data_IF_740985411200
#
_entry.id   IF_740985411200
#
_cell.length_a   1.000
_cell.length_b   1.000
_cell.length_c   1.000
_cell.angle_alpha   90.00
_cell.angle_beta   90.00
_cell.angle_gamma   90.00
#
_symmetry.space_group_name_H-M   'P 1'
#
loop_
_entity.id
_entity.type
_entity.pdbx_description
1 polymer ?
#
# COMPACT_ATOMS: atom_id res chain seq x y z
N UNK A 1 -12.88 -9.01 -3.76
CA UNK A 1 -13.73 -8.06 -4.39
C UNK A 1 -13.47 -7.20 -3.94
N UNK A 2 -13.68 -5.78 -4.12
CA UNK A 2 -13.00 -4.46 -3.68
C UNK A 2 -13.50 -3.80 -3.20
N UNK A 3 -13.59 -2.67 -2.52
CA UNK A 3 -14.51 -1.37 -2.06
C UNK A 3 -14.08 0.07 -1.71
N UNK A 4 -14.52 1.09 -1.73
CA UNK A 4 -14.00 2.57 -1.26
C UNK A 4 -15.18 2.74 -0.70
N UNK A 5 -14.66 2.77 0.88
CA UNK A 5 -15.75 2.67 1.64
C UNK A 5 -14.87 3.92 3.06
N UNK A 6 -15.55 4.44 3.71
CA UNK A 6 -15.24 5.39 4.88
C UNK A 6 -15.52 4.65 6.18
N UNK A 7 -16.04 3.51 6.45
CA UNK A 7 -16.01 2.61 7.08
C UNK A 7 -16.25 1.18 7.24
N UNK A 8 -15.30 0.71 7.84
CA UNK A 8 -14.90 -1.26 7.61
C UNK A 8 -16.46 -1.90 7.75
N UNK A 9 -17.06 -2.33 6.58
CA UNK A 9 -18.23 -3.39 7.58
C UNK A 9 -17.73 -4.32 7.83
N UNK A 10 -19.26 -5.26 8.53
CA UNK A 10 -18.95 -6.35 9.54
C UNK A 10 -19.26 -7.16 9.00
N UNK A 11 -19.12 -8.17 7.99
CA UNK A 11 -19.92 -9.30 7.53
C UNK A 11 -19.33 -10.45 8.65
N UNK A 12 -20.62 -10.92 9.33
CA UNK A 12 -20.50 -12.25 9.94
C UNK A 12 -19.82 -11.70 11.12
N UNK A 13 -19.59 -10.92 12.09
CA UNK A 13 -19.06 -10.11 13.27
C UNK A 13 -17.32 -10.44 12.92
N UNK A 14 -17.02 -10.91 11.40
CA UNK A 14 -15.66 -10.93 11.27
C UNK A 14 -14.89 -10.33 11.40
N UNK A 15 -15.06 -9.22 10.45
CA UNK A 15 -14.28 -7.61 10.38
C UNK A 15 -14.40 -6.44 11.62
N UNK A 16 -13.39 -5.40 11.56
CA UNK A 16 -13.41 -4.55 12.71
C UNK A 16 -14.45 -3.56 12.20
N UNK A 17 -15.96 -3.87 12.36
CA UNK A 17 -17.34 -3.51 11.90
C UNK A 17 -16.94 -1.76 12.50
N UNK A 18 -17.02 -0.56 11.73
CA UNK A 18 -17.04 0.63 11.81
C UNK A 18 -15.72 1.10 11.89
N UNK A 19 -14.92 0.22 11.83
CA UNK A 19 -13.55 1.08 11.67
C UNK A 19 -13.32 2.09 10.77
N UNK A 20 -12.34 3.22 11.12
CA UNK A 20 -12.23 4.59 10.28
C UNK A 20 -11.65 3.94 9.20
N UNK A 21 -10.96 4.98 8.56
CA UNK A 21 -9.88 5.02 7.25
C UNK A 21 -9.24 5.66 8.19
N UNK A 22 -8.01 6.09 7.43
CA UNK A 22 -6.53 6.31 8.03
C UNK A 22 -6.36 7.55 8.22
N UNK A 23 -7.06 8.44 7.51
CA UNK A 23 -7.29 10.28 7.26
C UNK A 23 -7.34 10.92 8.68
N UNK A 24 -6.63 11.35 9.57
CA UNK A 24 -6.38 11.93 10.76
C UNK A 24 -7.50 13.38 10.33
N UNK A 25 -7.92 13.52 11.09
CA UNK A 25 -9.00 14.95 11.47
C UNK A 25 -10.27 15.14 10.37
N UNK A 26 -9.72 14.39 9.19
CA UNK A 26 -11.06 14.04 8.03
C UNK A 26 -12.14 13.33 7.91
N UNK A 27 -13.25 13.88 9.04
CA UNK A 27 -14.93 13.20 9.34
C UNK A 27 -14.68 12.80 7.60
N UNK A 28 -14.98 12.28 7.07
CA UNK A 28 -15.04 11.21 5.40
C UNK A 28 -14.15 11.07 4.74
N UNK A 29 -12.91 10.67 5.35
CA UNK A 29 -11.94 9.85 4.10
C UNK A 29 -12.67 8.55 3.48
N UNK A 30 -11.93 8.19 2.74
CA UNK A 30 -12.48 6.84 2.05
C UNK A 30 -11.51 5.66 1.85
N UNK A 31 -11.12 4.71 2.35
CA UNK A 31 -10.25 3.89 2.34
C UNK A 31 -10.05 2.78 1.15
N UNK A 32 -9.62 1.87 0.45
CA UNK A 32 -9.31 1.00 -0.26
C UNK A 32 -9.49 -0.27 0.34
N UNK A 33 -10.85 -1.45 0.38
CA UNK A 33 -11.03 -2.38 1.03
C UNK A 33 -10.97 -3.19 0.16
N UNK A 34 -9.93 -4.55 0.19
CA UNK A 34 -9.97 -5.41 -0.48
C UNK A 34 -9.82 -6.84 0.19
N UNK A 35 -10.38 -7.29 -0.63
CA UNK A 35 -10.55 -9.08 -0.19
C UNK A 35 -10.00 -9.97 -1.57
N UNK A 36 -8.73 -10.00 -0.79
CA UNK A 36 -7.41 -10.65 -2.24
C UNK A 36 -8.08 -12.38 -2.26
N UNK A 37 -8.12 -12.44 -3.39
CA UNK A 37 -8.35 -13.89 -4.10
C UNK A 37 -7.79 -14.66 -4.87
N UNK A 38 -6.29 -14.29 -4.61
CA UNK A 38 -5.31 -15.69 -4.84
C UNK A 38 -4.14 -15.08 -4.94
N UNK A 39 -2.39 -16.13 -4.56
CA UNK A 39 -1.17 -15.83 -5.04
C UNK A 39 -1.24 -14.49 -6.29
N UNK A 40 -0.23 -13.74 -6.31
CA UNK A 40 0.06 -12.79 -7.45
C UNK A 40 -1.22 -11.98 -7.54
N UNK A 41 -2.25 -11.86 -7.11
CA UNK A 41 -3.26 -10.69 -7.47
C UNK A 41 -2.37 -9.39 -7.74
N UNK A 42 -3.06 -8.42 -8.62
CA UNK A 42 -2.67 -7.76 -8.29
C UNK A 42 -4.05 -6.77 -7.76
N UNK A 43 -3.47 -5.86 -6.48
CA UNK A 43 -4.23 -4.82 -5.69
C UNK A 43 -3.90 -3.63 -5.91
N UNK A 44 -3.25 -3.13 -6.80
CA UNK A 44 -3.00 -1.86 -7.04
C UNK A 44 -1.60 -2.16 -8.03
N UNK A 45 -1.84 -1.10 -9.14
CA UNK A 45 -1.59 -1.04 -10.40
C UNK A 45 -1.41 0.92 -10.92
N UNK A 46 -0.26 1.56 -11.02
CA UNK A 46 -0.63 2.72 -11.27
C UNK A 46 0.63 2.87 -11.92
N UNK A 47 1.06 3.73 -13.28
CA UNK A 47 1.70 4.01 -14.04
C UNK A 47 2.20 5.53 -13.66
N UNK A 48 3.18 5.89 -13.41
CA UNK A 48 4.10 7.15 -13.34
C UNK A 48 4.40 7.33 -14.17
N UNK A 49 5.07 8.56 -14.90
CA UNK A 49 5.81 8.95 -15.51
C UNK A 49 6.81 10.17 -15.16
N UNK A 50 7.47 11.49 -16.03
CA UNK A 50 8.86 12.17 -15.54
C UNK A 50 9.73 11.97 -14.09
N UNK A 51 9.28 11.31 -13.64
CA UNK A 51 10.23 11.07 -12.68
C UNK A 51 11.62 11.42 -13.03
N UNK A 52 12.61 12.18 -12.06
CA UNK A 52 14.35 12.57 -11.76
C UNK A 52 15.02 11.35 -11.97
N UNK A 53 15.06 11.02 -12.67
CA UNK A 53 16.29 9.84 -12.90
C UNK A 53 17.37 9.99 -12.05
N UNK A 54 17.83 9.14 -11.06
CA UNK A 54 18.99 9.33 -10.21
C UNK A 54 18.14 9.85 -8.52
N UNK A 55 17.26 10.12 -8.53
CA UNK A 55 16.46 10.37 -7.39
C UNK A 55 16.04 9.01 -6.67
N UNK A 56 15.56 9.15 -5.14
CA UNK A 56 15.65 8.19 -4.08
C UNK A 56 14.19 8.64 -4.06
N UNK A 57 13.03 7.50 -4.09
CA UNK A 57 11.78 7.68 -3.93
C UNK A 57 11.56 6.66 -2.84
N UNK A 58 10.20 6.90 -1.99
CA UNK A 58 9.67 5.81 -0.71
C UNK A 58 7.74 5.82 -2.09
N UNK A 59 7.81 4.56 -2.34
CA UNK A 59 6.33 4.28 -2.68
C UNK A 59 5.71 3.17 -1.57
N UNK A 60 4.85 3.74 -0.65
CA UNK A 60 4.03 3.81 0.46
C UNK A 60 2.91 3.86 0.75
N UNK A 61 2.13 2.89 1.35
CA UNK A 61 0.38 3.24 1.94
C UNK A 61 0.63 2.92 3.66
N UNK A 62 -0.77 3.06 4.06
CA UNK A 62 -0.95 2.39 5.33
C UNK A 62 -1.86 1.49 4.73
N UNK A 63 -1.33 0.23 6.06
CA UNK A 63 -2.22 -0.73 5.70
C UNK A 63 -3.29 -1.50 6.89
N UNK A 64 -4.06 -2.27 7.12
CA UNK A 64 -4.55 -2.85 8.11
C UNK A 64 -5.13 -4.09 7.87
N UNK A 65 -5.34 -4.56 8.81
CA UNK A 65 -5.87 -6.07 8.36
C UNK A 65 -7.52 -5.88 9.26
N UNK A 66 -8.44 -6.24 8.43
CA UNK A 66 -9.72 -5.71 8.67
C UNK A 66 -10.03 -7.36 10.12
N UNK A 67 -9.83 -8.38 9.79
CA UNK A 67 -9.93 -9.46 10.40
C UNK A 67 -9.43 -8.72 12.04
N UNK A 68 -10.66 -9.55 12.67
CA UNK A 68 -10.15 -9.55 14.36
C UNK A 68 -9.17 -10.37 14.68
N UNK A 69 -8.16 -10.17 15.49
CA UNK A 69 -8.01 -11.42 15.69
C UNK A 69 -7.94 -12.43 16.96
N UNK A 70 -9.14 -12.72 17.41
CA UNK A 70 -9.73 -13.61 18.04
C UNK A 70 -10.40 -14.63 17.04
N UNK A 71 -10.40 -13.77 15.44
CA UNK A 71 -10.73 -14.97 14.39
C UNK A 71 -10.05 -16.34 14.13
N UNK A 72 -8.93 -15.94 14.12
CA UNK A 72 -7.93 -17.08 14.48
C UNK A 72 -7.43 -17.20 12.81
N UNK A 73 -8.05 -16.44 12.07
CA UNK A 73 -7.87 -16.94 10.17
C UNK A 73 -6.71 -16.63 9.34
N UNK A 74 -6.63 -16.83 7.92
CA UNK A 74 -5.24 -16.99 7.70
C UNK A 74 -4.92 -15.23 7.82
N UNK A 75 -3.44 -15.20 7.23
CA UNK A 75 -2.90 -13.28 7.37
C UNK A 75 -2.81 -12.62 6.40
N UNK A 76 -3.00 -11.70 6.18
CA UNK A 76 -2.43 -10.84 4.84
C UNK A 76 -1.12 -11.01 4.84
N UNK A 77 -0.81 -10.54 3.57
CA UNK A 77 0.76 -10.76 3.07
C UNK A 77 0.46 -9.55 1.82
N UNK A 78 1.24 -8.68 1.63
CA UNK A 78 1.01 -7.95 0.34
C UNK A 78 2.60 -7.28 0.12
N UNK A 79 3.03 -7.11 -1.02
CA UNK A 79 4.32 -6.84 -1.59
C UNK A 79 4.08 -5.97 -2.54
N UNK A 80 5.26 -4.57 -2.02
CA UNK A 80 5.51 -3.56 -3.26
C UNK A 80 6.29 -4.05 -3.95
N UNK A 81 6.12 -3.63 -5.32
CA UNK A 81 7.14 -4.07 -6.53
C UNK A 81 6.81 -2.62 -7.40
N UNK A 82 7.95 -1.94 -7.39
CA UNK A 82 8.20 -0.94 -8.32
C UNK A 82 9.26 -1.57 -9.99
N UNK A 83 8.60 -1.72 -10.78
CA UNK A 83 9.08 -1.72 -12.41
C UNK A 83 9.44 -1.13 -13.24
N UNK A 84 9.93 -1.10 -14.39
CA UNK A 84 10.34 0.12 -15.21
C UNK A 84 9.02 -0.43 -16.81
N UNK A 85 8.61 0.76 -17.30
CA UNK A 85 7.63 0.67 -18.30
C UNK A 85 8.59 0.34 -19.60
N UNK A 86 8.05 -0.65 -19.84
CA UNK A 86 8.32 -1.15 -21.94
C UNK A 86 9.70 -2.50 -21.78
N UNK A 87 9.68 -2.25 -20.62
CA UNK A 87 11.04 -4.26 -20.12
C UNK A 87 9.92 -4.69 -19.12
N UNK A 88 9.26 -5.88 -20.18
CA UNK A 88 8.15 -6.85 -19.68
C UNK A 88 9.08 -7.78 -18.40
N UNK A 89 9.24 -6.86 -17.21
CA UNK A 89 9.69 -7.73 -15.46
C UNK A 89 11.08 -7.09 -15.48
N UNK A 90 11.63 -6.34 -16.00
CA UNK A 90 12.41 -5.63 -14.95
C UNK A 90 12.22 -4.75 -13.29
N UNK A 91 12.14 -5.88 -12.54
CA UNK A 91 11.86 -5.41 -11.39
C UNK A 91 13.16 -4.25 -10.67
N UNK A 92 12.99 -3.19 -10.70
CA UNK A 92 13.85 -2.03 -9.84
C UNK A 92 13.59 -1.96 -8.41
N UNK A 93 12.84 -2.30 -7.75
CA UNK A 93 12.74 -2.80 -5.97
C UNK A 93 11.61 -3.74 -6.22
N UNK A 94 11.55 -4.64 -4.62
CA UNK A 94 10.59 -5.23 -4.23
C UNK A 94 10.45 -6.04 -2.77
N UNK A 95 9.34 -5.66 -2.31
CA UNK A 95 9.67 -5.58 -0.56
C UNK A 95 8.89 -5.95 -0.12
N UNK A 96 8.15 -7.08 0.82
CA UNK A 96 7.00 -7.61 1.06
C UNK A 96 6.60 -7.31 2.71
N UNK A 97 5.70 -6.57 2.81
CA UNK A 97 5.12 -6.51 4.41
C UNK A 97 5.30 -7.07 5.35
N UNK A 98 5.78 -8.69 5.40
CA UNK A 98 5.70 -9.68 6.03
C UNK A 98 4.13 -9.70 6.50
N UNK A 99 3.74 -10.63 7.31
CA UNK A 99 2.26 -10.40 7.71
C UNK A 99 1.70 -9.42 8.39
N UNK A 100 0.82 -8.67 7.41
CA UNK A 100 -0.11 -7.70 8.58
C UNK A 100 -1.15 -7.99 9.56
N UNK A 101 -0.45 -8.17 10.59
CA UNK A 101 -1.07 -8.40 12.32
C UNK A 101 -2.66 -8.14 12.09
N UNK A 102 -3.06 -9.30 12.79
CA UNK A 102 -4.43 -9.61 12.70
C UNK A 102 -4.37 -8.75 14.45
N UNK A 103 -5.22 -7.47 14.75
CA UNK A 103 -5.63 -6.98 15.88
C UNK A 103 -6.66 -7.35 17.14
N UNK A 104 -6.92 -6.93 18.12
CA UNK A 104 -7.92 -6.42 18.79
C UNK A 104 -8.97 -5.58 18.56
N UNK A 105 -8.21 -4.63 18.35
CA UNK A 105 -8.72 -3.30 17.93
C UNK A 105 -7.81 -2.80 16.74
N UNK A 106 -8.59 -2.55 15.65
CA UNK A 106 -7.88 -2.33 14.15
C UNK A 106 -6.43 -1.02 14.47
N UNK A 107 -5.62 -0.89 13.74
CA UNK A 107 -4.74 -0.77 13.59
C UNK A 107 -4.03 -0.49 12.33
N UNK A 108 -3.46 0.63 12.07
CA UNK A 108 -3.10 1.05 10.77
C UNK A 108 -1.63 1.21 10.90
N UNK A 109 -0.46 0.73 10.13
CA UNK A 109 0.63 0.80 9.59
C UNK A 109 0.93 0.99 8.50
N UNK A 110 1.90 1.83 8.30
CA UNK A 110 2.92 2.41 7.49
C UNK A 110 4.07 0.94 6.82
N UNK A 111 3.49 0.89 5.21
CA UNK A 111 4.53 0.00 4.76
C UNK A 111 4.74 0.25 3.34
N UNK A 112 6.10 0.26 2.68
CA UNK A 112 6.45 0.66 1.68
C UNK A 112 8.01 0.07 0.88
N UNK A 113 8.55 1.01 0.10
CA UNK A 113 9.56 0.54 -0.20
C UNK A 113 10.43 1.79 -0.54
N UNK A 114 11.25 1.85 -0.87
CA UNK A 114 12.58 3.22 -1.32
C UNK A 114 12.99 2.67 -2.79
N UNK A 115 13.10 3.15 -3.86
CA UNK A 115 13.57 2.99 -4.94
C UNK A 115 14.58 4.24 -4.94
N UNK A 116 16.10 3.79 -5.56
CA UNK A 116 16.48 4.95 -6.84
C UNK A 116 15.77 4.82 -8.04
N UNK A 117 15.31 5.58 -8.62
CA UNK A 117 14.80 5.87 -9.84
C UNK A 117 15.54 5.73 -11.03
N UNK A 118 15.91 4.61 -11.92
CA UNK A 118 16.77 4.57 -13.07
C UNK A 118 16.04 4.91 -14.35
N UNK A 119 14.86 5.21 -14.67
CA UNK A 119 14.31 5.70 -15.29
C UNK A 119 12.85 7.00 -15.15
N UNK A 120 12.88 7.30 -16.19
CA UNK A 120 11.76 8.60 -15.88
C UNK A 120 10.60 8.04 -15.76
N UNK A 121 9.98 6.67 -16.39
CA UNK A 121 8.87 6.30 -15.78
C UNK A 121 9.11 4.66 -15.36
N UNK A 122 7.76 4.44 -14.22
CA UNK A 122 7.75 3.21 -13.19
C UNK A 122 6.53 2.81 -13.52
N UNK A 123 5.59 1.67 -13.04
CA UNK A 123 4.86 1.15 -12.42
C UNK A 123 5.07 0.92 -10.72
N UNK A 124 3.87 1.20 -10.59
CA UNK A 124 3.76 1.26 -9.17
C UNK A 124 2.90 -0.08 -8.72
N UNK A 125 3.22 -1.17 -8.31
CA UNK A 125 2.19 -2.37 -8.06
C UNK A 125 2.27 -2.39 -6.18
N UNK A 126 1.09 -3.12 -5.57
CA UNK A 126 0.73 -3.82 -4.83
C UNK A 126 0.39 -4.72 -5.39
N UNK A 127 0.78 -6.47 -4.84
CA UNK A 127 0.85 -7.62 -5.16
C UNK A 127 0.65 -8.32 -4.20
N UNK A 128 -0.85 -9.66 -4.27
CA UNK A 128 -0.94 -10.23 -2.85
C UNK A 128 0.37 -11.56 -2.92
N UNK A 129 0.74 -11.62 -1.80
CA UNK A 129 1.55 -12.62 -1.21
C UNK A 129 1.32 -13.89 -0.64
N UNK A 130 -0.02 -13.94 -0.84
CA UNK A 130 -1.05 -14.75 -0.06
C UNK A 130 -1.73 -15.37 -1.20
N UNK A 131 -1.81 -16.72 -0.74
CA UNK A 131 -2.90 -17.63 -1.58
C UNK A 131 -4.51 -17.68 -1.02
N UNK A 132 -4.83 -18.47 -1.72
CA UNK A 132 -7.07 -17.95 -1.48
C UNK A 132 -6.95 -18.41 -0.58
N UNK A 133 -7.85 -18.15 0.14
CA UNK A 133 -8.13 -18.68 1.68
C UNK A 133 -8.96 -17.31 2.47
N UNK A 134 -9.31 -17.69 3.85
CA UNK A 134 -10.71 -16.73 4.72
C UNK A 134 -9.43 -15.76 5.59
N UNK A 135 -9.36 -15.07 5.48
CA UNK A 135 -8.88 -13.57 6.08
C UNK A 135 -8.23 -13.19 5.87
N UNK A 136 -8.05 -13.01 4.18
CA UNK A 136 -7.00 -12.28 3.57
C UNK A 136 -7.40 -10.79 3.61
N UNK A 137 -8.42 -10.63 3.65
CA UNK A 137 -8.93 -8.94 3.58
C UNK A 137 -8.68 -7.91 4.26
N UNK A 138 -8.29 -6.71 3.58
CA UNK A 138 -7.48 -5.51 4.05
C UNK A 138 -7.83 -4.26 3.40
N UNK A 139 -7.63 -3.35 4.11
CA UNK A 139 -7.90 -2.24 4.17
C UNK A 139 -6.68 -1.14 3.61
N UNK A 140 -6.45 -0.65 2.78
CA UNK A 140 -5.34 0.20 2.31
C UNK A 140 -5.78 1.76 2.26
N UNK A 141 -5.10 2.52 2.82
CA UNK A 141 -5.10 4.45 2.41
C UNK A 141 -3.72 5.13 2.46
N UNK A 142 -4.06 6.31 1.84
CA UNK A 142 -2.48 7.46 2.09
C UNK A 142 -1.60 6.35 1.04
N UNK A 143 -2.33 5.81 -0.07
CA UNK A 143 -1.03 5.55 -1.37
C UNK A 143 -0.14 6.36 -1.43
N UNK A 144 0.67 6.66 -1.66
CA UNK A 144 1.85 7.66 -1.75
C UNK A 144 2.85 7.28 -2.60
N UNK A 145 3.39 7.63 -3.22
CA UNK A 145 4.95 8.33 -4.38
C UNK A 145 5.52 9.87 -3.44
N UNK A 146 6.42 9.42 -2.44
CA UNK A 146 7.02 10.87 -2.03
C UNK A 146 8.68 10.85 -2.72
N UNK A 147 9.09 12.13 -2.83
CA UNK A 147 10.92 12.35 -2.77
C UNK A 147 11.37 12.01 -1.53
N UNK A 148 12.47 11.04 -1.30
CA UNK A 148 13.10 10.91 0.12
C UNK A 148 14.03 12.06 -0.30
N UNK A 149 13.93 12.95 0.79
CA UNK A 149 14.28 14.02 1.49
C UNK A 149 15.99 13.47 1.37
N UNK A 150 17.24 13.97 0.64
CA UNK A 150 18.34 13.84 0.49
C UNK A 150 18.95 15.17 1.23
N UNK A 151 19.70 14.96 2.42
CA UNK A 151 20.64 16.44 3.06
C UNK A 151 21.21 17.04 1.76
N UNK A 152 20.96 17.07 0.84
CA UNK A 152 22.07 17.72 -0.08
C UNK A 152 21.07 19.19 -1.41
N UNK A 153 20.07 19.84 -0.50
CA UNK A 153 19.28 21.05 -1.26
C UNK A 153 19.87 22.19 -0.72
N UNK A 154 20.85 22.18 -0.81
CA UNK A 154 21.26 23.52 -1.06
C UNK A 154 21.09 24.14 -2.55
N UNK A 155 19.63 24.45 -2.82
CA UNK A 155 18.79 25.31 -3.48
C UNK A 155 18.57 26.22 -2.76
N UNK A 156 19.52 27.63 -2.97
CA UNK A 156 19.17 28.86 -2.46
C UNK A 156 18.34 29.80 -3.82
N UNK A 157 17.06 29.51 -3.90
CA UNK A 157 16.49 30.32 -5.03
C UNK A 157 17.13 31.57 -4.54
N UNK A 158 17.45 32.39 -5.50
CA UNK A 158 17.55 34.19 -5.69
C UNK A 158 16.36 34.21 -6.97
N UNK A 159 15.35 35.15 -6.23
CA UNK A 159 14.44 35.48 -7.71
C UNK A 159 15.06 36.80 -8.03
N UNK A 160 14.96 36.41 -9.28
CA UNK A 160 15.25 37.74 -10.29
C UNK A 160 13.67 38.16 -10.99
#
# INVERSE_FOLDING_TARGET
MFAFVNAVPDPFYVWHGNASDYTINENNGYMFLVNVKKLDAQIFNYKIDDLRIGRLYEFSAYIANVIRKEKCLNKTNIRFEVRAINESGNIIAKKGTGDVPACYNMSWSKYGISFKTTHSSVVLLMISNVAEGNGNDVAIDDIELRVESTNDDDDTFTTG
#
